data_IF_907907120563
#
_entry.id   IF_907907120563
#
_cell.length_a   1.000
_cell.length_b   1.000
_cell.length_c   1.000
_cell.angle_alpha   90.00
_cell.angle_beta   90.00
_cell.angle_gamma   90.00
#
_symmetry.space_group_name_H-M   'P 1'
#
loop_
_entity.id
_entity.type
_entity.pdbx_description
1 polymer ?
#
# COMPACT_ATOMS: atom_id res chain seq x y z
N UNK A 1 -29.93 -11.42 3.23
CA UNK A 1 -29.51 -10.48 2.81
C UNK A 1 -29.99 -9.16 3.30
N UNK A 2 -28.53 -8.64 4.04
CA UNK A 2 -28.79 -6.97 4.70
C UNK A 2 -29.47 -6.40 4.09
N UNK A 3 -30.13 -5.26 4.62
CA UNK A 3 -30.82 -3.49 4.22
C UNK A 3 -29.68 -3.19 3.66
N UNK A 4 -27.93 -3.22 3.56
CA UNK A 4 -27.17 -2.29 3.55
C UNK A 4 -26.39 -3.02 2.03
N UNK A 5 -26.32 -4.36 2.18
CA UNK A 5 -26.43 -5.18 0.74
C UNK A 5 -27.22 -5.10 -0.32
N UNK A 6 -28.48 -4.99 0.02
CA UNK A 6 -29.67 -4.39 -1.03
C UNK A 6 -29.65 -3.31 -1.56
N UNK A 7 -28.95 -2.28 -0.95
CA UNK A 7 -29.51 -0.69 -1.31
C UNK A 7 -27.28 -0.49 -1.86
N UNK A 8 -26.62 -0.91 -1.58
CA UNK A 8 -25.27 -1.79 -2.33
C UNK A 8 -25.66 -1.72 -4.06
N UNK A 9 -26.57 -2.55 -4.11
CA UNK A 9 -26.96 -3.45 -5.37
C UNK A 9 -27.59 -2.66 -6.00
N UNK A 10 -28.56 -1.80 -5.81
CA UNK A 10 -29.37 -0.51 -6.09
C UNK A 10 -28.69 -0.14 -6.67
N UNK A 11 -27.28 0.38 -5.89
CA UNK A 11 -27.19 2.19 -6.25
C UNK A 11 -25.86 1.30 -7.37
N UNK A 12 -25.56 0.37 -7.55
CA UNK A 12 -24.39 -0.27 -8.57
C UNK A 12 -25.42 -0.36 -10.20
N UNK A 13 -26.61 -0.91 -10.03
CA UNK A 13 -27.96 -0.83 -11.22
C UNK A 13 -28.00 0.89 -11.08
N UNK A 14 -28.14 1.61 -10.48
CA UNK A 14 -28.60 2.85 -11.11
C UNK A 14 -26.91 3.24 -11.75
N UNK A 15 -26.24 3.39 -10.81
CA UNK A 15 -24.98 3.69 -11.58
C UNK A 15 -24.51 3.19 -12.75
N UNK A 16 -24.92 1.71 -13.41
CA UNK A 16 -24.20 1.45 -14.47
C UNK A 16 -25.58 1.63 -15.49
N UNK A 17 -26.22 1.94 -15.39
CA UNK A 17 -27.91 2.45 -16.27
C UNK A 17 -27.09 4.08 -16.55
N UNK A 18 -26.82 4.67 -15.50
CA UNK A 18 -26.33 6.17 -16.20
C UNK A 18 -25.22 5.92 -16.87
N UNK A 19 -24.47 5.21 -16.20
CA UNK A 19 -23.33 5.01 -17.64
C UNK A 19 -23.41 5.10 -18.87
N UNK A 20 -24.46 3.72 -18.94
CA UNK A 20 -24.76 3.15 -20.39
C UNK A 20 -25.60 4.41 -20.54
N UNK A 21 -26.11 5.01 -20.22
CA UNK A 21 -27.03 6.14 -21.29
C UNK A 21 -26.13 7.42 -21.60
N UNK A 22 -25.07 7.41 -21.01
CA UNK A 22 -24.03 8.36 -21.71
C UNK A 22 -23.52 8.69 -23.02
N UNK A 23 -23.71 9.26 -23.76
CA UNK A 23 -23.05 9.90 -25.07
C UNK A 23 -21.83 10.20 -24.65
N UNK A 24 -21.42 11.19 -23.64
CA UNK A 24 -20.45 12.30 -23.69
C UNK A 24 -19.15 11.56 -22.80
N UNK A 25 -18.57 11.53 -22.26
CA UNK A 25 -17.22 11.19 -21.44
C UNK A 25 -17.98 11.13 -19.81
N UNK A 26 -17.38 10.68 -19.02
CA UNK A 26 -17.85 10.27 -17.78
C UNK A 26 -17.73 11.93 -16.61
N UNK A 27 -18.66 12.23 -15.62
CA UNK A 27 -17.83 12.94 -15.08
C UNK A 27 -17.40 12.72 -13.96
N UNK A 28 -16.92 14.22 -13.13
CA UNK A 28 -15.83 13.97 -11.76
C UNK A 28 -16.62 13.12 -10.98
N UNK A 29 -18.21 13.17 -10.81
CA UNK A 29 -18.67 12.45 -9.58
C UNK A 29 -19.20 10.95 -10.19
N UNK A 30 -19.15 10.07 -11.32
CA UNK A 30 -18.85 8.70 -11.82
C UNK A 30 -17.52 8.14 -10.89
N UNK A 31 -16.51 9.02 -11.66
CA UNK A 31 -15.37 8.54 -10.70
C UNK A 31 -15.61 8.14 -9.48
N UNK A 32 -16.25 9.53 -8.72
CA UNK A 32 -15.87 9.44 -6.98
C UNK A 32 -16.63 8.28 -6.80
N UNK A 33 -17.83 7.71 -7.47
CA UNK A 33 -19.10 7.23 -7.16
C UNK A 33 -18.35 5.84 -7.26
N UNK A 34 -17.18 5.68 -8.36
CA UNK A 34 -16.93 4.08 -8.45
C UNK A 34 -15.61 3.98 -7.29
N UNK A 35 -15.08 5.05 -7.14
CA UNK A 35 -13.75 4.75 -6.28
C UNK A 35 -15.01 4.58 -4.19
N UNK A 36 -15.78 5.34 -4.37
CA UNK A 36 -16.26 4.95 -3.13
C UNK A 36 -17.11 3.55 -2.97
N UNK A 37 -17.88 3.13 -4.17
CA UNK A 37 -18.48 1.74 -4.37
C UNK A 37 -16.89 0.63 -4.40
N UNK A 38 -15.81 1.34 -4.48
CA UNK A 38 -14.42 0.13 -4.89
C UNK A 38 -14.34 0.40 -3.11
N UNK A 39 -14.05 1.06 -2.38
CA UNK A 39 -13.62 1.61 -0.79
C UNK A 39 -14.70 0.46 0.05
N UNK A 40 -15.91 0.61 -0.36
CA UNK A 40 -16.91 0.11 0.24
C UNK A 40 -16.85 -1.73 0.12
N UNK A 41 -16.28 -1.91 -0.87
CA UNK A 41 -15.86 -3.35 -1.06
C UNK A 41 -14.54 -3.62 -0.40
N UNK A 42 -13.83 -3.15 -0.04
CA UNK A 42 -12.92 -3.16 1.03
C UNK A 42 -13.21 -3.48 2.36
N UNK A 43 -13.86 -2.41 3.03
CA UNK A 43 -14.18 -2.51 4.01
C UNK A 43 -15.41 -4.03 4.70
N UNK A 44 -16.40 -4.17 3.69
CA UNK A 44 -17.31 -5.01 3.43
C UNK A 44 -17.12 -6.40 3.11
N UNK A 45 -15.81 -6.42 2.58
CA UNK A 45 -15.40 -7.81 2.02
C UNK A 45 -15.40 -8.88 2.70
N UNK A 46 -16.04 -9.94 1.77
CA UNK A 46 -16.21 -11.35 2.25
C UNK A 46 -14.92 -12.69 1.92
N UNK A 47 -15.37 -13.43 2.63
CA UNK A 47 -14.13 -14.53 2.42
C UNK A 47 -14.02 -15.32 1.18
N UNK A 48 -15.63 -15.44 0.88
CA UNK A 48 -16.21 -16.35 -0.55
C UNK A 48 -15.84 -15.23 -1.71
N UNK A 49 -15.21 -13.74 -1.60
CA UNK A 49 -14.80 -13.23 -2.90
C UNK A 49 -14.05 -12.11 -2.63
N UNK A 50 -12.26 -12.60 -1.86
CA UNK A 50 -11.70 -11.34 -1.21
C UNK A 50 -11.17 -10.53 -2.32
N UNK A 51 -11.36 -10.31 -3.92
CA UNK A 51 -10.78 -9.73 -4.44
C UNK A 51 -11.86 -9.16 -5.89
N UNK A 52 -13.53 -8.95 -4.89
CA UNK A 52 -14.34 -7.99 -5.35
C UNK A 52 -13.68 -6.68 -6.02
N UNK A 53 -12.98 -6.08 -4.89
CA UNK A 53 -12.60 -4.66 -5.31
C UNK A 53 -12.27 -4.35 -6.27
N UNK A 54 -11.51 -5.49 -6.88
CA UNK A 54 -10.79 -5.63 -8.87
C UNK A 54 -11.85 -5.21 -9.56
N UNK A 55 -12.85 -5.65 -9.05
CA UNK A 55 -14.05 -5.59 -10.85
C UNK A 55 -14.24 -4.03 -10.43
N UNK A 56 -14.11 -3.20 -9.08
CA UNK A 56 -14.27 -1.79 -9.47
C UNK A 56 -12.83 -0.61 -9.74
N UNK A 57 -11.70 -1.39 -9.89
CA UNK A 57 -10.14 -0.89 -10.08
C UNK A 57 -10.31 -1.12 -11.58
N UNK A 58 -10.86 -2.08 -12.13
CA UNK A 58 -10.87 -2.32 -13.78
C UNK A 58 -12.08 -1.30 -14.33
N UNK A 59 -12.89 -1.50 -13.60
CA UNK A 59 -14.14 -0.14 -13.58
C UNK A 59 -13.59 1.23 -14.28
N UNK A 60 -12.77 1.89 -13.26
CA UNK A 60 -12.43 3.03 -13.26
C UNK A 60 -11.38 3.03 -14.22
N UNK A 61 -10.48 2.19 -14.35
CA UNK A 61 -9.59 2.25 -15.47
C UNK A 61 -10.71 2.65 -16.70
N UNK A 62 -11.40 1.94 -17.03
CA UNK A 62 -12.09 2.53 -18.50
C UNK A 62 -13.03 3.40 -18.14
N UNK A 63 -13.43 4.04 -16.81
CA UNK A 63 -13.70 5.40 -16.79
C UNK A 63 -12.84 6.54 -17.45
N UNK A 64 -11.41 6.35 -16.69
CA UNK A 64 -10.28 6.58 -17.32
C UNK A 64 -9.95 6.76 -18.26
N UNK A 65 -9.88 6.28 -19.28
CA UNK A 65 -9.74 5.33 -20.50
C UNK A 65 -10.77 6.67 -21.67
N UNK A 66 -12.08 6.50 -20.63
CA UNK A 66 -12.98 7.48 -21.95
C UNK A 66 -12.71 8.54 -21.75
N UNK A 67 -11.69 9.30 -20.63
CA UNK A 67 -11.68 10.48 -20.07
C UNK A 67 -12.44 11.40 -19.51
N UNK A 68 -12.17 11.94 -18.39
CA UNK A 68 -13.37 12.66 -17.78
C UNK A 68 -13.52 13.84 -18.04
N UNK A 69 -14.73 14.38 -18.32
CA UNK A 69 -15.25 15.60 -18.70
C UNK A 69 -15.04 16.56 -17.45
N UNK A 70 -14.10 17.45 -17.14
CA UNK A 70 -14.26 18.37 -16.66
C UNK A 70 -14.80 19.86 -17.01
N UNK A 71 -15.39 20.40 -16.11
CA UNK A 71 -16.27 21.45 -16.59
C UNK A 71 -15.48 22.40 -15.20
N UNK A 72 -14.67 23.19 -15.31
CA UNK A 72 -13.53 24.14 -14.75
C UNK A 72 -13.31 25.50 -15.35
N UNK A 73 -14.28 26.56 -14.81
CA UNK A 73 -14.37 27.98 -15.28
C UNK A 73 -12.49 28.44 -14.45
N UNK A 74 -11.91 28.85 -15.13
CA UNK A 74 -11.18 30.24 -15.17
C UNK A 74 -9.92 29.56 -13.87
N UNK A 75 -10.00 28.40 -12.65
CA UNK A 75 -9.35 28.06 -11.72
C UNK A 75 -7.88 27.35 -11.73
N UNK A 76 -6.88 28.71 -11.75
CA UNK A 76 -5.70 27.89 -11.33
C UNK A 76 -5.75 26.84 -10.85
N UNK A 77 -6.35 26.23 -10.22
CA UNK A 77 -6.17 25.11 -9.25
C UNK A 77 -6.54 24.18 -10.56
N UNK A 78 -5.87 23.19 -11.13
CA UNK A 78 -6.24 22.06 -11.88
C UNK A 78 -6.41 21.17 -10.66
N UNK A 79 -7.67 20.19 -10.17
CA UNK A 79 -7.68 19.11 -9.68
C UNK A 79 -6.76 18.25 -10.43
N UNK A 80 -5.79 17.54 -9.95
CA UNK A 80 -5.09 16.60 -10.47
C UNK A 80 -5.15 15.50 -9.70
N UNK A 81 -6.32 14.68 -10.04
CA UNK A 81 -7.13 13.57 -9.30
C UNK A 81 -5.68 12.45 -8.95
N UNK A 82 -5.15 12.91 -7.89
CA UNK A 82 -4.40 11.73 -7.74
C UNK A 82 -4.96 10.54 -7.48
N UNK A 83 -3.96 9.38 -8.48
CA UNK A 83 -4.07 8.02 -8.63
C UNK A 83 -3.81 7.79 -10.08
N UNK A 84 -4.50 8.49 -10.53
CA UNK A 84 -5.68 7.50 -12.43
C UNK A 84 -4.16 7.25 -12.30
N UNK A 85 -2.94 7.65 -12.01
CA UNK A 85 -1.98 6.50 -13.18
C UNK A 85 -1.07 5.63 -12.29
N UNK A 86 -1.28 5.35 -11.02
CA UNK A 86 -1.66 4.05 -10.31
C UNK A 86 -2.35 3.22 -10.97
N UNK A 87 -4.11 3.61 -10.78
CA UNK A 87 -5.19 3.11 -11.51
C UNK A 87 -4.88 2.41 -13.17
N UNK A 88 -4.40 3.41 -13.62
CA UNK A 88 -4.54 2.78 -15.19
C UNK A 88 -3.04 2.45 -15.60
N UNK A 89 -2.26 1.81 -14.37
CA UNK A 89 -0.39 1.25 -14.98
C UNK A 89 -0.04 1.93 -16.01
N UNK A 90 -0.01 3.38 -15.61
CA UNK A 90 0.30 4.34 -16.54
C UNK A 90 -0.08 4.17 -17.67
N UNK A 91 -0.70 4.16 -18.50
CA UNK A 91 -1.10 3.67 -20.29
C UNK A 91 -1.80 5.19 -20.46
N UNK A 92 -2.29 5.88 -19.27
CA UNK A 92 -2.71 7.43 -19.93
C UNK A 92 -1.30 7.95 -19.47
N UNK A 93 -0.79 8.97 -20.24
CA UNK A 93 0.22 9.67 -20.40
C UNK A 93 0.22 11.07 -19.67
N UNK A 94 0.87 11.75 -18.74
CA UNK A 94 0.68 12.62 -18.11
C UNK A 94 2.02 13.46 -18.84
N UNK A 95 1.55 15.00 -18.04
CA UNK A 95 2.63 15.93 -18.61
C UNK A 95 3.55 16.17 -16.84
N UNK A 96 4.91 16.18 -17.06
CA UNK A 96 5.31 15.96 -16.23
C UNK A 96 5.16 16.81 -14.76
N UNK A 97 5.56 16.21 -13.13
CA UNK A 97 4.96 16.83 -11.98
C UNK A 97 3.87 16.25 -11.29
N UNK A 98 2.82 15.61 -11.91
CA UNK A 98 1.92 15.24 -11.21
C UNK A 98 1.53 13.52 -10.89
N UNK A 99 1.32 13.65 -9.80
CA UNK A 99 1.17 12.09 -9.33
C UNK A 99 0.64 12.53 -7.89
N UNK A 100 0.60 11.25 -6.65
CA UNK A 100 -0.66 11.21 -5.47
C UNK A 100 1.10 11.14 -3.83
N UNK A 101 1.95 10.68 -4.51
CA UNK A 101 3.00 11.02 -3.89
C UNK A 101 4.12 11.50 -4.39
N UNK A 102 4.22 12.84 -5.07
CA UNK A 102 4.47 13.56 -5.61
C UNK A 102 4.33 15.05 -4.26
N UNK A 103 5.49 15.42 -3.91
CA UNK A 103 5.37 16.82 -3.32
C UNK A 103 5.05 18.16 -4.49
N UNK A 104 4.24 18.94 -3.89
CA UNK A 104 3.66 19.83 -4.61
C UNK A 104 4.44 20.35 -5.54
N UNK A 105 4.05 21.24 -6.57
CA UNK A 105 4.22 21.17 -8.70
C UNK A 105 5.50 22.14 -8.91
N UNK A 106 6.30 22.82 -7.40
CA UNK A 106 7.60 23.43 -7.62
C UNK A 106 8.91 23.16 -7.47
N UNK A 107 9.39 21.79 -6.93
CA UNK A 107 10.40 21.32 -7.21
C UNK A 107 10.54 20.21 -8.50
N UNK A 108 11.43 19.77 -9.00
CA UNK A 108 11.55 19.18 -10.01
C UNK A 108 12.05 18.00 -9.88
N UNK A 109 11.11 16.74 -9.44
CA UNK A 109 11.26 15.89 -8.84
C UNK A 109 11.60 14.76 -9.51
N UNK A 110 13.23 14.37 -9.41
CA UNK A 110 14.15 13.55 -10.53
C UNK A 110 13.33 12.13 -10.44
N UNK A 111 12.50 11.59 -9.47
CA UNK A 111 12.37 10.52 -8.98
C UNK A 111 10.77 10.50 -8.53
N UNK A 112 9.98 9.68 -9.30
CA UNK A 112 8.08 9.67 -9.02
C UNK A 112 7.61 7.88 -8.42
N UNK A 113 7.18 8.22 -7.22
CA UNK A 113 7.00 6.87 -6.32
C UNK A 113 5.99 5.94 -7.53
N UNK A 114 5.20 6.60 -8.22
CA UNK A 114 3.78 6.47 -9.37
C UNK A 114 4.91 5.56 -10.28
N UNK A 115 6.06 5.92 -10.89
CA UNK A 115 6.84 5.64 -11.74
C UNK A 115 7.22 4.03 -11.34
N UNK A 116 8.06 4.17 -10.36
CA UNK A 116 8.25 3.20 -9.69
C UNK A 116 7.53 2.10 -9.24
N UNK A 117 6.52 2.28 -8.90
CA UNK A 117 5.26 1.04 -8.49
C UNK A 117 4.69 0.62 -9.69
N UNK A 118 4.40 1.53 -10.92
CA UNK A 118 4.15 0.88 -12.05
C UNK A 118 5.37 -0.22 -12.84
N UNK A 119 6.70 0.82 -12.97
CA UNK A 119 7.67 -0.22 -13.00
C UNK A 119 7.57 -1.47 -12.56
N UNK A 120 7.38 -1.76 -11.33
CA UNK A 120 7.77 -2.80 -9.96
C UNK A 120 6.57 -4.09 -10.17
N UNK A 121 5.72 -3.52 -10.99
CA UNK A 121 4.39 -4.60 -10.67
C UNK A 121 4.25 -5.31 -11.76
N UNK A 122 4.66 -5.19 -13.46
CA UNK A 122 4.97 -6.49 -13.81
C UNK A 122 5.89 -7.34 -13.47
N UNK A 123 7.48 -6.85 -12.74
CA UNK A 123 8.89 -7.34 -12.19
C UNK A 123 8.19 -8.32 -11.01
N UNK A 124 7.75 -7.95 -9.93
CA UNK A 124 6.93 -8.53 -9.13
C UNK A 124 5.71 -9.62 -9.65
N UNK A 125 4.93 -9.82 -10.46
CA UNK A 125 4.20 -10.92 -11.01
C UNK A 125 5.22 -11.76 -11.63
N UNK A 126 6.40 -11.90 -12.55
CA UNK A 126 7.34 -12.39 -13.11
C UNK A 126 7.94 -12.82 -12.29
N UNK A 127 8.62 -12.15 -11.12
CA UNK A 127 9.71 -12.92 -9.97
C UNK A 127 8.53 -13.97 -9.17
N UNK A 128 6.91 -13.94 -8.96
CA UNK A 128 6.34 -14.60 -8.14
C UNK A 128 6.38 -15.75 -8.86
N UNK A 129 5.74 -15.79 -10.54
CA UNK A 129 5.94 -17.17 -11.24
C UNK A 129 7.17 -17.86 -11.67
N UNK A 130 8.48 -16.71 -11.68
CA UNK A 130 9.56 -17.15 -11.60
C UNK A 130 10.23 -18.08 -10.38
N UNK A 131 9.87 -17.99 -9.43
CA UNK A 131 10.13 -18.22 -8.06
C UNK A 131 9.51 -19.15 -7.42
N UNK A 132 8.60 -19.58 -7.83
CA UNK A 132 7.55 -20.32 -7.08
C UNK A 132 7.71 -21.89 -7.76
N UNK A 133 8.81 -21.57 -9.12
CA UNK A 133 9.23 -23.11 -9.84
C UNK A 133 10.48 -23.49 -9.09
N UNK A 134 10.49 -24.54 -8.62
CA UNK A 134 11.60 -25.24 -7.72
C UNK A 134 12.96 -25.10 -8.58
N UNK A 135 12.72 -25.47 -9.70
CA UNK A 135 14.49 -25.52 -10.57
C UNK A 135 13.48 -24.20 -12.03
N UNK A 136 13.67 -23.08 -11.22
CA UNK A 136 13.71 -22.12 -12.65
C UNK A 136 14.65 -21.74 -13.54
N UNK A 137 14.42 -21.41 -15.03
CA UNK A 137 15.27 -21.52 -16.11
C UNK A 137 16.40 -20.55 -15.91
N UNK A 138 17.87 -20.68 -15.49
CA UNK A 138 18.79 -19.46 -15.05
C UNK A 138 18.72 -18.55 -15.93
N UNK A 139 18.51 -18.41 -17.41
CA UNK A 139 18.41 -17.24 -18.31
C UNK A 139 17.49 -16.64 -17.61
N UNK A 140 16.14 -16.61 -17.66
CA UNK A 140 15.26 -16.06 -17.32
C UNK A 140 15.21 -15.44 -15.92
N UNK A 141 15.59 -15.84 -14.97
CA UNK A 141 16.16 -15.78 -13.54
C UNK A 141 17.31 -14.29 -13.76
N UNK A 142 18.44 -14.57 -14.48
CA UNK A 142 19.43 -13.59 -15.13
C UNK A 142 18.73 -12.17 -15.71
N UNK A 143 17.66 -12.26 -16.64
CA UNK A 143 17.12 -11.17 -17.68
C UNK A 143 16.28 -10.46 -16.13
N UNK A 144 15.30 -11.43 -15.09
CA UNK A 144 14.88 -10.92 -14.18
C UNK A 144 15.99 -10.04 -13.12
N UNK A 145 16.79 -10.53 -13.14
CA UNK A 145 18.07 -9.54 -12.15
C UNK A 145 17.80 -8.36 -12.75
N UNK A 146 18.51 -8.61 -14.29
CA UNK A 146 18.54 -7.85 -14.90
C UNK A 146 18.00 -6.16 -14.85
N UNK A 147 16.48 -6.58 -15.54
CA UNK A 147 15.73 -6.12 -14.96
C UNK A 147 15.20 -5.17 -13.55
N UNK A 148 15.52 -5.95 -12.57
CA UNK A 148 14.87 -5.59 -11.54
C UNK A 148 16.36 -4.59 -11.24
N UNK A 149 17.58 -4.39 -11.54
CA UNK A 149 18.64 -3.74 -11.23
C UNK A 149 18.44 -2.38 -11.86
N UNK A 150 17.75 -2.81 -13.02
CA UNK A 150 17.66 -1.11 -14.44
C UNK A 150 17.20 -0.20 -13.77
N UNK A 151 16.18 -0.60 -12.55
CA UNK A 151 15.55 0.41 -11.73
C UNK A 151 16.12 0.73 -9.93
N UNK A 152 16.96 0.07 -10.28
CA UNK A 152 17.80 0.33 -8.54
C UNK A 152 17.67 1.57 -7.88
N UNK A 153 18.35 2.19 -8.62
CA UNK A 153 18.75 3.76 -8.96
C UNK A 153 17.48 4.69 -8.37
N UNK A 154 16.13 4.73 -9.49
CA UNK A 154 15.18 4.91 -8.84
C UNK A 154 14.47 4.76 -7.34
N UNK A 155 14.49 3.34 -7.28
CA UNK A 155 14.16 2.84 -6.03
C UNK A 155 14.94 3.23 -4.73
N UNK A 156 16.05 2.92 -4.75
CA UNK A 156 17.08 3.31 -3.48
C UNK A 156 17.07 5.23 -3.38
N UNK A 157 17.21 5.95 -3.89
CA UNK A 157 17.51 6.90 -3.70
C UNK A 157 15.89 8.03 -3.87
N UNK A 158 15.07 7.77 -3.80
CA UNK A 158 13.70 8.12 -4.08
C UNK A 158 13.18 8.95 -2.74
N UNK A 159 13.63 8.41 -1.72
CA UNK A 159 13.93 9.17 -0.05
C UNK A 159 14.73 10.12 -0.09
N UNK A 160 15.95 10.41 -1.08
CA UNK A 160 16.52 11.70 -0.79
C UNK A 160 16.24 12.39 -1.98
N UNK A 161 15.26 12.57 -3.05
CA UNK A 161 14.40 13.62 -3.76
C UNK A 161 13.76 14.08 -2.94
N UNK A 162 13.47 14.07 -1.51
CA UNK A 162 12.40 14.43 -0.82
C UNK A 162 12.56 16.04 -0.23
N UNK A 163 11.68 17.03 -0.14
CA UNK A 163 11.96 18.46 0.87
C UNK A 163 11.94 17.69 1.59
N UNK A 164 12.88 18.48 3.01
CA UNK A 164 13.03 18.36 4.47
C UNK A 164 11.98 18.48 5.41
N UNK A 165 10.74 19.02 4.92
CA UNK A 165 9.55 19.12 5.33
C UNK A 165 8.67 17.68 5.16
N UNK A 166 8.65 16.99 4.28
CA UNK A 166 8.58 15.67 3.95
C UNK A 166 9.50 14.29 5.46
N UNK A 167 10.67 14.46 5.96
CA UNK A 167 11.02 13.84 6.48
C UNK A 167 10.47 13.36 8.11
N UNK A 168 10.34 11.92 7.77
CA UNK A 168 9.69 11.62 8.89
C UNK A 168 10.28 12.30 10.87
N UNK A 169 9.64 12.40 11.54
CA UNK A 169 10.29 12.94 12.64
C UNK A 169 9.74 12.55 13.57
N UNK A 170 10.83 11.99 14.45
CA UNK A 170 11.08 10.61 15.70
C UNK A 170 10.38 11.69 16.89
N UNK A 171 9.35 11.40 17.66
CA UNK A 171 8.36 11.89 18.59
C UNK A 171 8.73 11.42 19.63
N UNK A 172 9.43 9.90 19.46
CA UNK A 172 9.69 9.52 20.55
C UNK A 172 10.00 7.78 21.05
N UNK A 173 9.99 6.56 21.87
CA UNK A 173 9.99 5.69 21.87
C UNK A 173 8.88 4.69 22.96
N UNK A 174 8.23 3.48 22.12
CA UNK A 174 7.85 2.77 22.87
C UNK A 174 8.64 1.77 23.69
N UNK A 175 8.10 1.79 25.11
CA UNK A 175 9.00 0.80 26.14
C UNK A 175 8.09 -0.49 26.36
N UNK A 176 8.12 -1.50 25.68
CA UNK A 176 7.27 -2.73 26.26
C UNK A 176 7.75 -3.58 26.95
N UNK A 177 6.83 -3.83 28.12
CA UNK A 177 7.13 -4.89 29.25
C UNK A 177 6.52 -6.17 28.50
N UNK A 178 7.79 -7.41 28.19
CA UNK A 178 7.25 -8.44 27.43
C UNK A 178 6.27 -9.32 27.86
N UNK A 179 5.59 -9.17 29.02
CA UNK A 179 4.60 -9.48 29.96
C UNK A 179 3.25 -8.83 28.83
N UNK A 180 3.31 -7.65 28.78
CA UNK A 180 1.89 -6.80 28.35
C UNK A 180 1.69 -7.35 26.85
N UNK A 181 3.27 -7.38 25.63
CA UNK A 181 3.16 -7.76 24.58
C UNK A 181 2.43 -8.62 23.74
N UNK A 182 1.69 -9.98 24.33
CA UNK A 182 0.99 -10.88 24.32
C UNK A 182 -0.09 -10.08 23.83
N UNK A 183 -0.87 -9.02 24.39
CA UNK A 183 -2.56 -9.15 24.27
C UNK A 183 -2.46 -7.95 23.01
N UNK A 184 -2.33 -6.61 23.14
CA UNK A 184 -2.66 -5.42 22.46
C UNK A 184 -1.92 -5.85 20.63
N UNK A 185 -2.92 -5.76 20.12
CA UNK A 185 -2.47 -5.83 18.17
C UNK A 185 -1.99 -4.63 17.97
N UNK A 186 -1.80 -3.72 18.42
CA UNK A 186 -1.44 -2.44 18.46
C UNK A 186 -0.08 -1.77 19.09
N UNK A 187 0.81 -2.42 19.95
CA UNK A 187 1.51 -2.45 20.36
C UNK A 187 2.89 -3.15 19.91
N UNK A 188 3.92 -1.78 19.57
CA UNK A 188 5.48 -2.43 19.06
C UNK A 188 6.43 -1.53 19.75
N UNK A 189 7.10 -2.20 20.17
CA UNK A 189 7.97 -1.37 20.71
C UNK A 189 9.22 -0.46 20.08
N UNK A 190 9.47 0.57 20.12
CA UNK A 190 10.44 1.16 19.44
C UNK A 190 10.23 2.57 18.88
N UNK A 191 10.55 2.97 18.25
CA UNK A 191 10.75 4.68 17.43
C UNK A 191 9.18 4.66 17.53
N UNK A 192 8.87 5.65 17.34
CA UNK A 192 7.36 6.14 16.69
C UNK A 192 7.79 7.18 16.09
N UNK A 193 6.83 7.56 14.94
CA UNK A 193 7.23 8.29 13.58
C UNK A 193 6.32 9.75 13.65
N UNK A 194 6.43 10.86 13.69
CA UNK A 194 5.49 11.82 12.70
C UNK A 194 5.55 12.29 11.79
N UNK A 195 4.59 12.35 11.22
CA UNK A 195 4.67 13.04 10.03
C UNK A 195 3.56 14.67 9.67
N UNK A 196 4.39 15.04 8.98
CA UNK A 196 3.61 16.70 8.51
C UNK A 196 2.24 16.41 8.09
N UNK A 197 2.17 15.48 7.44
CA UNK A 197 0.78 15.21 7.18
C UNK A 197 0.45 13.17 6.48
N UNK A 198 -0.76 13.06 6.81
CA UNK A 198 -0.74 11.40 6.19
C UNK A 198 -0.57 10.82 4.95
N UNK A 199 -0.99 11.42 4.00
CA UNK A 199 -0.30 11.30 2.74
C UNK A 199 0.95 11.67 2.66
N UNK A 200 1.80 12.48 3.23
CA UNK A 200 3.42 12.13 3.25
C UNK A 200 3.94 10.20 4.17
N UNK A 201 2.70 10.21 5.33
CA UNK A 201 3.19 9.11 5.50
C UNK A 201 3.09 7.76 4.98
N UNK A 202 1.99 7.51 4.19
CA UNK A 202 1.50 6.95 3.14
C UNK A 202 2.64 6.89 2.02
N UNK A 203 3.21 7.99 1.47
CA UNK A 203 4.32 8.03 0.65
C UNK A 203 5.37 7.26 0.89
N UNK A 204 5.96 7.65 2.42
CA UNK A 204 7.09 7.30 2.76
C UNK A 204 6.68 5.49 3.28
N UNK A 205 5.66 5.21 3.58
CA UNK A 205 5.06 3.53 3.81
C UNK A 205 5.18 2.36 2.26
N UNK A 206 4.46 3.36 0.97
CA UNK A 206 4.61 3.18 -0.09
C UNK A 206 5.84 2.72 -0.70
N UNK A 207 6.63 3.46 -0.87
CA UNK A 207 8.60 3.47 -1.16
C UNK A 207 8.88 2.36 -0.13
N UNK A 208 8.72 2.18 1.26
CA UNK A 208 9.40 1.47 1.96
C UNK A 208 9.28 0.20 1.57
N UNK A 209 7.60 -0.12 1.51
CA UNK A 209 7.09 -1.37 1.10
C UNK A 209 7.79 -2.03 -0.03
N UNK A 210 7.67 -1.19 -0.97
CA UNK A 210 7.60 -1.61 -2.54
C UNK A 210 9.41 -1.61 -2.56
N UNK A 211 10.35 -1.18 -1.94
CA UNK A 211 11.27 -1.76 -1.76
C UNK A 211 12.14 -2.73 -0.56
N UNK A 212 11.23 -2.92 0.00
CA UNK A 212 11.00 -4.24 1.12
C UNK A 212 10.80 -5.60 -0.34
N UNK A 213 9.96 -5.42 -1.08
CA UNK A 213 9.55 -6.41 -2.15
C UNK A 213 10.68 -6.45 -3.26
N UNK A 214 11.48 -5.16 -3.54
CA UNK A 214 12.09 -5.20 -4.39
C UNK A 214 13.71 -6.00 -3.73
N UNK A 215 13.99 -5.59 -2.86
CA UNK A 215 15.09 -6.30 -2.28
C UNK A 215 14.90 -8.05 -2.05
N UNK A 216 13.72 -8.54 -1.29
CA UNK A 216 13.29 -10.08 -1.51
C UNK A 216 13.31 -10.72 -2.29
N UNK A 217 12.87 -10.15 -3.91
CA UNK A 217 12.98 -10.60 -5.17
C UNK A 217 14.65 -10.63 -5.48
N UNK A 218 15.39 -9.72 -5.23
CA UNK A 218 16.98 -9.83 -5.10
C UNK A 218 17.66 -10.81 -4.43
N UNK A 219 17.05 -11.07 -3.10
CA UNK A 219 17.46 -12.42 -2.00
C UNK A 219 17.29 -13.39 -2.47
N UNK A 220 16.19 -13.83 -3.28
CA UNK A 220 15.78 -15.31 -3.64
C UNK A 220 16.12 -15.20 -5.22
N UNK A 221 16.11 -14.60 -6.00
CA UNK A 221 17.17 -14.29 -7.19
C UNK A 221 18.88 -14.87 -6.37
N UNK A 222 19.42 -14.04 -5.83
CA UNK A 222 20.81 -14.23 -5.75
C UNK A 222 21.12 -15.80 -5.12
N UNK A 223 19.91 -16.23 -3.96
CA UNK A 223 19.85 -17.26 -4.02
C UNK A 223 19.81 -18.29 -5.01
N UNK A 224 19.13 -18.45 -6.09
CA UNK A 224 19.19 -19.24 -7.01
C UNK A 224 20.06 -18.90 -8.01
N UNK A 225 21.00 -18.04 -8.01
CA UNK A 225 22.24 -18.15 -8.69
C UNK A 225 23.40 -18.12 -7.95
N UNK A 226 23.60 -18.74 -6.45
CA UNK A 226 24.10 -18.56 -5.46
C UNK A 226 25.12 -17.16 -5.13
N UNK A 227 24.44 -16.19 -5.70
CA UNK A 227 25.16 -15.40 -5.05
C UNK A 227 24.89 -14.60 -3.55
N UNK A 228 25.13 -15.79 -2.73
CA UNK A 228 24.65 -15.62 -1.66
C UNK A 228 25.36 -14.28 -0.41
N UNK A 229 26.77 -13.88 -1.48
CA UNK A 229 27.56 -12.41 -0.94
C UNK A 229 26.46 -11.46 -0.36
N UNK A 230 25.75 -11.03 -1.22
CA UNK A 230 24.70 -10.18 -1.61
C UNK A 230 23.45 -9.78 -0.45
N UNK A 231 23.60 -11.11 -0.19
CA UNK A 231 21.87 -11.53 0.75
C UNK A 231 22.28 -10.44 2.37
N UNK A 232 23.65 -10.27 3.01
CA UNK A 232 23.48 -9.71 3.99
C UNK A 232 23.13 -7.98 4.19
N UNK A 233 23.87 -7.58 2.73
CA UNK A 233 23.54 -6.21 2.63
C UNK A 233 21.93 -6.09 2.45
N UNK A 234 21.34 -6.66 1.91
CA UNK A 234 20.17 -6.09 1.05
C UNK A 234 19.23 -6.65 2.32
N UNK A 235 19.80 -7.63 3.59
CA UNK A 235 18.99 -8.03 4.69
C UNK A 235 18.63 -6.33 5.68
N UNK A 236 20.53 -6.51 5.85
CA UNK A 236 20.47 -4.84 6.40
C UNK A 236 19.51 -3.89 6.15
N UNK A 237 19.31 -3.56 4.85
CA UNK A 237 18.56 -2.62 4.52
C UNK A 237 16.93 -3.04 4.45
N UNK A 238 16.53 -4.42 4.47
CA UNK A 238 15.11 -4.62 4.60
C UNK A 238 14.73 -4.59 6.02
N UNK A 239 15.52 -4.71 6.88
CA UNK A 239 15.41 -4.04 8.72
C UNK A 239 15.29 -3.02 8.76
N UNK A 240 16.29 -2.24 7.90
CA UNK A 240 16.06 -0.44 8.59
C UNK A 240 14.50 -0.06 7.45
N UNK A 241 14.06 -0.72 6.78
CA UNK A 241 13.12 -0.30 6.32
C UNK A 241 11.85 -0.43 7.01
N UNK A 242 11.93 -1.83 7.52
CA UNK A 242 10.60 -2.75 8.20
C UNK A 242 10.25 -1.64 9.53
N UNK A 243 11.38 -1.21 10.13
CA UNK A 243 11.71 -0.63 11.59
C UNK A 243 10.97 0.86 11.04
N UNK A 244 11.04 1.31 9.98
CA UNK A 244 10.34 2.76 9.60
C UNK A 244 8.96 2.45 9.19
N UNK A 245 8.33 1.19 8.79
CA UNK A 245 6.77 1.47 8.74
C UNK A 245 6.76 0.98 9.59
N UNK A 246 6.86 0.07 10.90
CA UNK A 246 6.82 -0.06 12.42
C UNK A 246 6.36 0.79 12.95
N UNK A 247 7.25 2.06 12.93
CA UNK A 247 7.30 3.28 13.86
C UNK A 247 6.32 4.09 13.10
N UNK A 248 5.70 3.97 11.66
CA UNK A 248 5.03 4.88 11.26
C UNK A 248 3.40 4.43 11.67
N UNK A 249 3.26 3.48 12.27
CA UNK A 249 2.14 2.36 12.18
C UNK A 249 0.98 3.49 13.20
N UNK A 250 1.50 4.19 14.15
CA UNK A 250 0.76 4.85 15.53
C UNK A 250 0.82 6.17 14.45
N UNK A 251 0.91 6.98 13.88
CA UNK A 251 0.83 8.07 13.17
C UNK A 251 -0.09 8.22 12.34
N UNK A 252 -0.37 6.40 11.64
CA UNK A 252 -1.54 6.60 11.25
C UNK A 252 -2.79 5.76 11.86
N UNK A 253 -2.75 5.69 13.05
CA UNK A 253 -3.79 4.90 13.70
C UNK A 253 -4.67 6.29 14.91
N UNK A 254 -3.59 7.13 15.14
CA UNK A 254 -3.76 7.78 16.24
C UNK A 254 -3.69 9.13 15.28
N UNK A 255 -4.43 9.94 16.12
CA UNK A 255 -4.67 11.50 15.77
C UNK A 255 -3.58 12.05 16.77
N UNK A 256 -2.98 12.14 17.84
CA UNK A 256 -2.35 12.40 19.21
C UNK A 256 -1.54 11.20 19.09
N UNK A 257 0.11 11.01 18.39
CA UNK A 257 0.67 10.02 18.66
C UNK A 257 2.18 10.33 20.12
N UNK A 258 1.94 11.44 20.81
CA UNK A 258 2.74 11.75 21.75
C UNK A 258 1.73 11.10 23.18
N UNK A 259 0.29 11.54 23.44
CA UNK A 259 -0.55 10.83 24.03
C UNK A 259 -0.55 9.07 24.10
N UNK A 260 -0.04 9.00 22.55
CA UNK A 260 -0.26 7.36 22.42
C UNK A 260 1.13 6.64 22.96
N UNK A 261 1.96 7.44 23.01
CA UNK A 261 3.27 7.10 23.76
C UNK A 261 3.56 7.07 25.18
N UNK A 262 2.91 8.17 25.54
CA UNK A 262 2.71 8.52 26.74
C UNK A 262 1.49 7.05 27.58
N UNK A 263 0.61 6.73 26.84
CA UNK A 263 -0.74 5.65 27.47
C UNK A 263 0.09 4.39 27.33
N UNK A 264 0.89 4.04 26.11
CA UNK A 264 1.49 2.51 26.29
C UNK A 264 2.76 2.50 26.95
N UNK A 265 3.24 3.62 27.10
CA UNK A 265 4.32 3.16 28.35
C UNK A 265 3.76 3.42 29.91
N UNK A 266 2.77 4.30 29.79
CA UNK A 266 2.27 3.83 31.52
C UNK A 266 1.38 2.61 31.28
N UNK A 267 1.42 1.59 30.46
CA UNK A 267 0.33 0.56 30.72
C UNK A 267 -1.16 0.79 30.65
N UNK A 268 -1.42 1.78 30.24
CA UNK A 268 -2.64 2.48 30.06
C UNK A 268 -3.31 1.74 29.11
N UNK A 269 -4.16 1.13 29.03
CA UNK A 269 -5.43 0.97 27.81
C UNK A 269 -5.37 2.21 27.37
N UNK A 270 -5.19 1.93 25.42
CA UNK A 270 -5.51 2.73 24.50
C UNK A 270 -6.66 3.15 24.62
N UNK A 271 -6.99 4.00 24.23
CA UNK A 271 -8.57 4.88 23.65
C UNK A 271 -8.58 4.20 22.02
N UNK A 272 -9.51 3.79 21.63
CA UNK A 272 -9.86 3.15 20.14
C UNK A 272 -9.20 3.85 19.30
N UNK A 273 -8.56 3.41 18.31
CA UNK A 273 -8.09 4.07 17.42
C UNK A 273 -9.14 5.00 16.83
N UNK A 274 -8.56 6.30 16.29
CA UNK A 274 -9.26 7.37 15.57
C UNK A 274 -9.75 7.54 14.21
N UNK A 275 -8.56 6.87 13.62
CA UNK A 275 -8.29 7.30 12.14
C UNK A 275 -8.52 6.08 11.11
N UNK A 276 -9.45 5.74 10.77
CA UNK A 276 -10.28 4.65 10.17
C UNK A 276 -9.27 5.20 8.61
N UNK A 277 -9.26 6.22 7.94
CA UNK A 277 -8.36 6.58 6.86
C UNK A 277 -6.72 5.98 7.10
N UNK A 278 -6.39 5.80 7.93
CA UNK A 278 -4.72 5.46 8.28
C UNK A 278 -5.06 3.66 8.37
N UNK A 279 -6.09 3.12 8.86
CA UNK A 279 -6.26 1.81 8.64
C UNK A 279 -6.06 1.01 7.18
N UNK A 280 -6.96 2.05 6.37
CA UNK A 280 -6.80 1.45 5.20
C UNK A 280 -5.91 1.77 4.65
N UNK A 281 -5.15 3.32 4.83
CA UNK A 281 -3.81 3.33 4.20
C UNK A 281 -2.42 2.43 4.61
N UNK A 282 -2.55 1.81 5.83
CA UNK A 282 -1.63 0.91 6.13
C UNK A 282 -1.89 -0.84 5.47
N UNK A 283 -3.03 -1.32 4.90
CA UNK A 283 -3.54 -2.29 4.17
C UNK A 283 -2.11 -3.04 3.71
N UNK A 284 -1.74 -2.43 2.21
CA UNK A 284 -0.99 -2.70 1.50
C UNK A 284 0.34 -2.85 2.06
N UNK A 285 1.33 -1.73 2.92
CA UNK A 285 2.69 -1.60 3.38
C UNK A 285 2.78 -2.87 4.51
N UNK A 286 1.70 -3.01 5.60
CA UNK A 286 1.53 -3.87 6.35
C UNK A 286 1.37 -5.48 5.63
N UNK A 287 0.62 -5.55 4.79
CA UNK A 287 0.75 -7.13 4.25
C UNK A 287 1.96 -6.94 3.53
N UNK A 288 3.22 -6.30 2.59
CA UNK A 288 3.77 -6.26 2.04
C UNK A 288 4.83 -6.83 3.11
N UNK A 289 5.59 -6.51 4.31
CA UNK A 289 6.22 -6.72 4.96
C UNK A 289 5.97 -8.22 5.41
N UNK A 290 4.34 -8.78 6.31
CA UNK A 290 4.13 -9.77 6.72
C UNK A 290 4.12 -10.88 5.79
N UNK A 291 4.32 -10.67 4.27
CA UNK A 291 4.63 -11.59 3.13
C UNK A 291 5.88 -11.86 2.78
N UNK A 292 6.87 -10.45 3.15
CA UNK A 292 8.24 -10.96 2.16
C UNK A 292 8.82 -12.04 3.78
N UNK A 293 9.51 -12.83 3.25
CA UNK A 293 9.81 -13.98 4.10
C UNK A 293 11.29 -13.61 4.51
N UNK A 294 12.09 -12.83 3.80
CA UNK A 294 13.15 -12.81 4.33
C UNK A 294 13.26 -11.66 5.46
N UNK A 295 11.75 -10.83 5.47
CA UNK A 295 11.48 -9.90 7.08
C UNK A 295 11.52 -11.64 8.03
N UNK A 296 12.15 -10.98 9.24
CA UNK A 296 12.17 -11.67 10.57
C UNK A 296 10.54 -11.84 10.78
N UNK A 297 10.64 -13.27 11.70
CA UNK A 297 9.44 -14.10 11.71
C UNK A 297 8.68 -13.13 12.78
N UNK A 298 9.36 -12.36 13.78
CA UNK A 298 8.34 -11.54 14.77
C UNK A 298 7.83 -10.18 14.21
N UNK A 299 8.24 -9.27 13.63
CA UNK A 299 8.00 -8.48 12.89
C UNK A 299 6.93 -8.84 11.57
N UNK A 300 7.13 -10.31 10.96
CA UNK A 300 6.06 -10.34 10.45
C UNK A 300 4.27 -11.35 10.78
N UNK A 301 4.85 -11.56 12.28
CA UNK A 301 3.74 -11.58 13.23
C UNK A 301 2.60 -10.84 13.46
N UNK A 302 3.92 -10.02 14.05
CA UNK A 302 3.22 -8.23 14.36
C UNK A 302 2.59 -7.17 13.42
N UNK A 303 3.13 -7.60 12.35
CA UNK A 303 2.40 -7.04 11.19
C UNK A 303 0.95 -7.96 10.83
N UNK A 304 1.05 -9.53 10.92
CA UNK A 304 -0.22 -9.74 10.51
C UNK A 304 -1.59 -10.01 12.10
N UNK A 305 -0.87 -9.64 13.24
CA UNK A 305 -1.88 -9.27 13.41
C UNK A 305 -2.47 -7.79 14.05
N UNK A 306 -1.77 -6.76 13.21
CA UNK A 306 -2.03 -5.35 13.01
C UNK A 306 -2.97 -5.45 11.96
N UNK A 307 -2.92 -6.02 11.00
CA UNK A 307 -3.98 -6.12 9.89
C UNK A 307 -5.54 -7.04 10.54
N UNK A 308 -5.15 -7.93 11.49
CA UNK A 308 -6.46 -8.66 12.07
C UNK A 308 -6.98 -7.55 13.02
N UNK A 309 -6.17 -6.40 13.84
CA UNK A 309 -7.01 -5.76 14.17
C UNK A 309 -7.27 -4.58 13.28
N UNK A 310 -7.03 -3.88 12.76
CA UNK A 310 -7.55 -3.31 11.50
C UNK A 310 -9.20 -4.28 10.97
N UNK A 311 -9.15 -5.19 10.87
CA UNK A 311 -10.31 -5.65 10.50
C UNK A 311 -11.15 -5.99 11.19
N UNK A 312 -10.60 -6.31 12.60
CA UNK A 312 -11.52 -6.74 13.62
C UNK A 312 -12.29 -5.27 14.24
N UNK A 313 -11.13 -4.11 14.54
CA UNK A 313 -11.65 -3.50 15.71
C UNK A 313 -12.00 -2.01 14.74
N UNK A 314 -11.19 -1.82 13.35
CA UNK A 314 -11.69 -0.76 12.76
C UNK A 314 -13.09 -0.83 11.67
N UNK A 315 -13.49 -2.10 11.81
CA UNK A 315 -14.43 -2.75 10.73
C UNK A 315 -13.73 -2.80 9.28
N UNK A 316 -12.23 -2.75 8.60
CA UNK A 316 -11.89 -2.48 7.57
C UNK A 316 -12.03 -4.42 7.20
N UNK A 317 -12.91 -5.17 6.74
CA UNK A 317 -12.91 -6.87 6.89
C UNK A 317 -11.79 -7.03 5.61
N UNK A 318 -11.54 -6.33 4.77
CA UNK A 318 -10.59 -6.91 3.80
C UNK A 318 -8.69 -6.98 4.53
N UNK A 319 -8.59 -6.67 5.67
CA UNK A 319 -7.67 -6.72 6.22
C UNK A 319 -7.84 -7.82 7.24
N UNK A 320 -8.78 -8.07 7.49
CA UNK A 320 -8.80 -9.66 8.11
C UNK A 320 -8.00 -10.51 7.28
N UNK A 321 -9.13 -10.57 5.72
CA UNK A 321 -9.23 -11.34 4.63
C UNK A 321 -7.63 -11.57 4.37
N UNK A 322 -6.65 -10.50 4.73
CA UNK A 322 -4.99 -10.01 4.47
C UNK A 322 -4.66 -10.94 5.28
N UNK A 323 -4.46 -10.90 6.86
CA UNK A 323 -4.20 -11.36 7.59
C UNK A 323 -4.26 -12.75 7.50
N UNK A 324 -5.79 -13.16 7.17
CA UNK A 324 -6.04 -15.12 7.55
C UNK A 324 -5.17 -15.22 6.08
N UNK A 325 -4.59 -14.86 4.89
CA UNK A 325 -4.28 -15.15 4.13
C UNK A 325 -2.73 -15.67 4.02
N UNK A 326 -2.03 -15.29 5.24
CA UNK A 326 -0.55 -14.81 5.66
C UNK A 326 -0.52 -16.59 6.58
N UNK A 327 1.10 -16.68 6.00
CA UNK A 327 1.24 -18.20 6.79
C UNK A 327 2.67 -17.42 7.49
N UNK A 328 2.50 -16.87 8.72
CA UNK A 328 4.15 -16.11 9.23
C UNK A 328 5.16 -17.14 10.05
N UNK A 329 4.57 -18.48 9.61
CA UNK A 329 6.42 -19.67 9.99
C UNK A 329 6.48 -20.16 9.18
N UNK A 330 6.09 -20.07 7.05
CA UNK A 330 6.26 -20.25 6.00
C UNK A 330 7.84 -19.21 5.57
N UNK A 331 9.08 -20.02 5.16
CA UNK A 331 10.10 -19.73 4.63
C UNK A 331 10.26 -20.04 3.19
N UNK A 332 10.94 -19.44 2.21
CA UNK A 332 11.25 -19.54 1.20
C UNK A 332 10.67 -18.33 0.07
N UNK A 333 10.86 -18.08 -0.95
CA UNK A 333 9.78 -17.03 -1.37
C UNK A 333 8.84 -16.70 -1.24
N UNK A 334 8.95 -15.25 -1.19
CA UNK A 334 7.22 -15.01 -0.94
C UNK A 334 6.45 -15.19 -2.11
N UNK A 335 6.75 -15.69 -3.24
CA UNK A 335 5.84 -16.09 -3.69
C UNK A 335 4.96 -17.93 -3.58
N UNK A 336 5.81 -18.58 -2.53
CA UNK A 336 5.63 -19.51 -1.99
C UNK A 336 4.61 -19.75 -1.08
N UNK A 337 4.29 -18.10 -0.61
CA UNK A 337 3.18 -17.93 0.70
C UNK A 337 1.80 -18.14 0.14
N UNK A 338 0.72 -19.66 0.26
CA UNK A 338 -0.29 -20.14 -1.03
C UNK A 338 -1.46 -19.01 0.33
N UNK A 339 -1.21 -18.00 -0.39
CA UNK A 339 -2.80 -16.79 -0.14
C UNK A 339 -3.41 -16.71 -1.64
N UNK A 340 -5.26 -16.52 -1.15
CA UNK A 340 -5.72 -16.55 -2.45
C UNK A 340 -5.62 -15.25 -2.72
N UNK A 341 -5.04 -13.96 -2.53
CA UNK A 341 -4.56 -12.49 -2.72
C UNK A 341 -3.20 -12.71 -3.33
N UNK A 342 -2.74 -12.46 -4.37
CA UNK A 342 -1.33 -12.22 -4.65
C UNK A 342 -1.39 -11.01 -4.39
N UNK A 343 0.37 -10.49 -4.35
CA UNK A 343 0.79 -9.00 -3.87
C UNK A 343 0.28 -7.79 -5.26
N UNK A 344 -0.10 -8.46 -5.94
CA UNK A 344 -0.34 -7.48 -7.49
C UNK A 344 -1.93 -7.17 -6.36
N UNK A 345 -3.03 -7.84 -6.38
CA UNK A 345 -4.27 -7.95 -5.74
C UNK A 345 -4.28 -6.81 -5.11
N UNK A 346 -3.78 -6.91 -3.68
CA UNK A 346 -3.44 -5.97 -2.43
C UNK A 346 -3.35 -4.72 -2.89
N UNK A 347 -2.12 -5.46 -4.21
CA UNK A 347 -1.31 -3.49 -4.29
C UNK A 347 -2.53 -2.81 -5.23
N UNK A 348 -3.56 -3.65 -6.03
CA UNK A 348 -4.69 -2.83 -6.69
C UNK A 348 -5.30 -2.22 -6.15
N UNK A 349 -5.98 -2.83 -4.70
CA UNK A 349 -6.26 -2.50 -3.53
C UNK A 349 -6.19 -1.11 -2.96
N UNK A 350 -4.53 -0.90 -2.71
CA UNK A 350 -3.85 0.14 -2.53
C UNK A 350 -4.26 1.53 -3.68
N UNK A 351 -3.92 0.97 -4.72
CA UNK A 351 -4.23 1.91 -6.10
C UNK A 351 -6.34 2.35 -5.89
N UNK A 352 -7.22 2.01 -5.31
CA UNK A 352 -8.27 2.45 -4.98
C UNK A 352 -8.33 3.37 -3.91
N UNK A 353 -7.50 3.20 -2.97
CA UNK A 353 -7.37 3.94 -1.76
C UNK A 353 -6.42 5.27 -2.06
N UNK A 354 -5.64 5.12 -2.82
CA UNK A 354 -5.03 6.16 -3.12
C UNK A 354 -5.65 7.20 -3.99
N UNK A 355 -6.74 6.34 -4.93
CA UNK A 355 -7.07 7.40 -5.77
C UNK A 355 -8.40 7.84 -5.04
N UNK A 356 -8.50 7.82 -3.99
CA UNK A 356 -9.39 8.51 -3.10
C UNK A 356 -9.17 9.75 -2.06
N UNK A 357 -7.96 9.80 -2.57
CA UNK A 357 -7.15 10.62 -1.29
C UNK A 357 -7.35 12.06 -2.91
N UNK A 358 -8.17 12.69 -2.11
CA UNK A 358 -8.06 14.50 -2.80
C UNK A 358 -6.89 15.25 -2.03
N UNK A 359 -6.34 15.64 -2.39
CA UNK A 359 -5.24 16.95 -1.95
C UNK A 359 -6.30 18.00 -1.63
N UNK A 360 -6.95 18.67 -0.48
CA UNK A 360 -7.82 20.22 -0.66
C UNK A 360 -6.66 21.03 -0.68
N UNK A 361 -6.50 21.76 -1.46
CA UNK A 361 -5.76 23.40 -1.17
C UNK A 361 -6.26 23.95 -0.44
N UNK A 362 -4.64 24.53 0.36
CA UNK A 362 -4.45 25.09 1.48
C UNK A 362 -4.71 26.54 1.25
#
# INVERSE_FOLDING_TARGET
>A
MSLVRRQYGQVLVDYTTSLSRQTASPSVEHFFTAVLLGLYELVASDTASPTKHLVHVRGLVSLLSKGIAYSAPESKVGIYSPGMRLVTKGIMTHQAGTGILCPPLDDTYRRSLDDIIIKMSPLTSRAEKLLSNPCPPVLEILELQQNLLAIDDEITYWAYDRPLSWNPEVVGEVWLDPEISEESAFYCAGRVEKYFDIYVATAWNSWRSIHVVYLDHLIHIANSLGQYELVPLYKERIDELAAGIMASIPFHLYQDVEMYIQQVNAGTPLVHSDRLVGGLLLLHPVYALARCTIVDNSTRKYMAKTLKAIGDEMGIRHATILADGLQSDMQGPSAMQSSQISFIDALDGHFLITASMVLEPR
#
